data_IF_253348220365
#
_entry.id   IF_253348220365
#
_cell.length_a   1.000
_cell.length_b   1.000
_cell.length_c   1.000
_cell.angle_alpha   90.00
_cell.angle_beta   90.00
_cell.angle_gamma   90.00
#
_symmetry.space_group_name_H-M   'P 1'
#
loop_
_entity.id
_entity.type
_entity.pdbx_description
1 polymer ?
#
# COMPACT_ATOMS: atom_id res chain seq x y z
N UNK A 1 7.01 -11.22 12.97
CA UNK A 1 8.34 -11.70 13.04
C UNK A 1 9.70 -10.80 12.54
N UNK A 2 10.18 -9.90 13.65
CA UNK A 2 11.22 -9.48 13.91
C UNK A 2 12.49 -10.10 13.66
N UNK A 3 13.54 -9.38 12.65
CA UNK A 3 14.81 -10.27 12.41
C UNK A 3 14.77 -11.04 11.54
N UNK A 4 13.72 -11.30 10.52
CA UNK A 4 14.11 -12.08 9.19
C UNK A 4 15.06 -11.37 8.25
N UNK A 5 15.90 -11.77 7.57
CA UNK A 5 16.36 -11.42 6.65
C UNK A 5 15.88 -12.15 4.96
N UNK A 6 16.04 -11.70 4.30
CA UNK A 6 15.80 -12.16 2.39
C UNK A 6 16.84 -11.63 2.36
N UNK A 7 17.72 -12.27 1.38
CA UNK A 7 19.18 -11.89 0.28
C UNK A 7 19.59 -10.59 0.72
N UNK A 8 19.86 -10.91 2.22
CA UNK A 8 20.93 -10.06 2.91
C UNK A 8 20.53 -8.50 3.91
N UNK A 9 18.77 -8.39 2.99
CA UNK A 9 18.02 -7.65 3.20
C UNK A 9 16.93 -7.67 4.23
N UNK A 10 16.99 -6.69 5.86
CA UNK A 10 15.63 -7.07 6.48
C UNK A 10 14.31 -6.87 5.94
N UNK A 11 13.03 -7.94 6.74
CA UNK A 11 12.17 -7.06 6.52
C UNK A 11 11.99 -5.90 7.68
N UNK A 12 11.78 -5.48 7.08
CA UNK A 12 11.60 -3.58 8.29
C UNK A 12 10.19 -3.54 8.18
N UNK A 13 9.45 -3.74 7.58
CA UNK A 13 8.16 -3.24 7.67
C UNK A 13 7.39 -4.45 7.17
N UNK A 14 6.76 -5.65 8.22
CA UNK A 14 5.88 -5.96 8.13
C UNK A 14 4.33 -5.43 8.32
N UNK A 15 3.77 -5.05 7.04
CA UNK A 15 2.31 -4.46 7.34
C UNK A 15 1.18 -5.09 7.46
N UNK A 16 0.93 -5.83 6.04
CA UNK A 16 -0.33 -6.84 6.13
C UNK A 16 -0.37 -7.91 5.85
N UNK A 17 -1.20 -8.72 5.50
CA UNK A 17 -1.20 -9.97 5.64
C UNK A 17 -2.39 -11.00 5.01
N UNK A 18 -2.12 -11.59 4.54
CA UNK A 18 -3.87 -12.67 3.94
C UNK A 18 -3.24 -14.18 4.26
N UNK A 19 -3.80 -14.71 4.26
CA UNK A 19 -4.13 -16.61 3.85
C UNK A 19 -4.65 -17.05 2.73
N UNK A 20 -3.12 -17.98 1.80
CA UNK A 20 -3.23 -18.31 1.15
C UNK A 20 -3.97 -19.51 0.95
N UNK A 21 -3.64 -20.46 2.16
CA UNK A 21 -4.18 -21.30 2.50
C UNK A 21 -3.85 -22.34 4.26
N UNK A 22 -4.41 -23.27 4.54
CA UNK A 22 -3.47 -23.61 5.76
C UNK A 22 -2.38 -23.39 5.98
N UNK A 23 -1.21 -23.50 5.05
CA UNK A 23 0.18 -23.62 5.81
C UNK A 23 0.58 -22.40 5.15
N UNK A 24 -0.05 -21.73 4.25
CA UNK A 24 0.87 -20.40 3.53
C UNK A 24 0.08 -19.27 3.90
N UNK A 25 1.12 -18.12 4.16
CA UNK A 25 0.50 -16.58 4.44
C UNK A 25 1.17 -15.64 2.56
N UNK A 26 0.62 -14.96 2.50
CA UNK A 26 1.00 -13.99 1.91
C UNK A 26 1.04 -12.80 2.87
N UNK A 27 2.38 -11.86 2.80
CA UNK A 27 2.32 -10.73 3.91
C UNK A 27 3.33 -9.93 2.68
N UNK A 28 3.16 -7.89 2.99
CA UNK A 28 3.86 -7.34 2.76
C UNK A 28 5.11 -6.97 3.69
N UNK A 29 6.22 -6.23 3.08
CA UNK A 29 7.23 -5.28 3.53
C UNK A 29 7.14 -3.75 2.98
N UNK A 30 6.34 -3.25 3.58
CA UNK A 30 6.60 -1.77 3.00
C UNK A 30 7.72 -1.18 2.40
N UNK A 31 8.91 -1.14 3.32
CA UNK A 31 10.27 -1.12 2.80
C UNK A 31 11.13 -1.94 3.43
N UNK A 32 11.98 -2.45 2.91
CA UNK A 32 13.36 -3.08 3.42
C UNK A 32 14.30 -2.20 4.29
N UNK A 33 14.10 -0.51 3.81
CA UNK A 33 14.75 0.54 4.34
C UNK A 33 14.58 1.12 5.59
N UNK A 34 13.02 1.19 5.52
CA UNK A 34 12.46 2.13 6.42
C UNK A 34 11.44 0.74 7.70
N UNK A 35 11.02 1.27 8.34
CA UNK A 35 10.48 0.89 9.78
C UNK A 35 9.03 1.59 9.51
N UNK A 36 7.71 0.99 10.92
CA UNK A 36 7.12 1.97 11.20
C UNK A 36 6.82 3.27 11.36
N UNK A 37 8.04 3.47 12.41
CA UNK A 37 8.92 4.94 13.09
C UNK A 37 9.33 5.77 11.99
N UNK A 38 9.75 5.18 11.02
CA UNK A 38 9.96 6.28 9.30
C UNK A 38 9.43 6.05 8.36
N UNK A 39 8.43 5.56 8.59
CA UNK A 39 7.14 5.98 7.34
C UNK A 39 7.12 7.36 6.72
N UNK A 40 7.14 8.33 7.06
CA UNK A 40 7.28 9.75 6.56
C UNK A 40 8.43 9.89 5.60
N UNK A 41 9.51 9.43 6.32
CA UNK A 41 10.71 9.13 5.01
C UNK A 41 10.74 8.22 4.10
N UNK A 42 9.95 7.41 4.46
CA UNK A 42 9.67 5.85 3.15
C UNK A 42 9.03 6.80 1.69
N UNK A 43 7.75 7.80 2.34
CA UNK A 43 6.55 8.14 1.34
C UNK A 43 7.53 9.44 0.45
N UNK A 44 8.45 10.20 1.66
CA UNK A 44 9.55 11.22 0.47
C UNK A 44 10.36 10.49 0.01
N UNK A 45 10.96 9.62 -0.11
CA UNK A 45 11.97 9.09 -0.64
C UNK A 45 11.87 8.20 -1.43
N UNK A 46 10.23 7.89 -1.85
CA UNK A 46 9.84 7.04 -2.81
C UNK A 46 10.46 6.51 -3.58
N UNK A 47 11.09 5.50 -2.84
CA UNK A 47 11.85 4.42 -3.33
C UNK A 47 11.31 3.24 -3.84
N UNK A 48 11.44 2.64 -4.56
CA UNK A 48 11.48 1.30 -4.68
C UNK A 48 11.95 -0.22 -3.70
N UNK A 49 11.24 0.31 -2.78
CA UNK A 49 12.02 -0.64 -1.68
C UNK A 49 11.13 -1.44 -1.04
N UNK A 50 9.79 -1.75 -1.39
CA UNK A 50 8.97 -2.81 -1.12
C UNK A 50 8.65 -4.08 -1.42
N UNK A 51 8.08 -5.07 -0.99
CA UNK A 51 8.64 -6.38 -1.50
C UNK A 51 7.03 -7.13 -1.14
N UNK A 52 7.05 -8.56 -1.61
CA UNK A 52 5.26 -9.43 -0.96
C UNK A 52 6.13 -10.85 -0.92
N UNK A 53 6.08 -11.31 -0.17
CA UNK A 53 6.39 -12.71 -0.06
C UNK A 53 5.29 -13.60 0.27
N UNK A 54 5.29 -14.76 -0.03
CA UNK A 54 4.40 -16.29 0.43
C UNK A 54 5.31 -16.53 1.53
N UNK A 55 4.87 -16.76 2.82
CA UNK A 55 5.25 -17.49 3.78
C UNK A 55 4.87 -19.08 4.11
N UNK A 56 5.79 -19.93 4.20
CA UNK A 56 5.22 -21.41 5.04
C UNK A 56 5.22 -21.65 6.35
N UNK A 57 4.14 -21.20 6.95
CA UNK A 57 4.17 -21.36 8.85
C UNK A 57 5.03 -22.66 9.30
N UNK A 58 4.64 -23.70 8.57
CA UNK A 58 4.85 -25.34 8.91
C UNK A 58 6.51 -25.93 8.58
N UNK A 59 6.94 -25.22 7.28
CA UNK A 59 8.28 -25.36 6.53
C UNK A 59 9.52 -23.82 7.22
N UNK A 60 8.78 -23.08 7.87
CA UNK A 60 9.62 -21.49 8.17
C UNK A 60 10.24 -21.13 6.58
N UNK A 61 9.70 -21.57 5.30
CA UNK A 61 10.23 -20.84 4.52
C UNK A 61 9.54 -19.58 3.97
N UNK A 62 10.27 -18.50 3.43
CA UNK A 62 9.81 -17.62 2.94
C UNK A 62 10.31 -17.75 1.53
N UNK A 63 9.18 -16.79 0.46
CA UNK A 63 9.68 -16.90 -0.68
C UNK A 63 9.06 -15.43 -0.99
N UNK A 64 10.14 -15.07 -1.98
CA UNK A 64 9.83 -13.61 -2.56
C UNK A 64 9.08 -13.38 -4.15
N UNK A 65 7.70 -13.25 -3.58
CA UNK A 65 6.74 -13.06 -4.52
C UNK A 65 7.36 -11.94 -5.75
N UNK A 66 6.92 -10.40 -5.13
CA UNK A 66 7.33 -9.48 -5.55
C UNK A 66 8.13 -8.55 -5.12
N UNK A 67 9.05 -7.93 -6.36
CA UNK A 67 9.84 -7.13 -5.29
C UNK A 67 10.05 -5.58 -6.41
N UNK A 68 10.67 -4.55 -5.66
CA UNK A 68 10.54 -3.36 -6.34
C UNK A 68 9.46 -2.54 -6.21
N UNK A 69 8.97 -2.60 -5.33
CA UNK A 69 7.50 -1.61 -4.99
C UNK A 69 7.88 -0.43 -4.42
N UNK A 70 6.92 0.27 -4.51
CA UNK A 70 7.29 1.69 -3.98
C UNK A 70 6.54 1.67 -2.96
N UNK A 71 6.44 1.19 -1.89
CA UNK A 71 5.74 0.97 -0.44
C UNK A 71 4.40 0.17 -1.22
N UNK A 72 4.84 -1.50 -0.89
CA UNK A 72 3.73 -2.49 -0.83
C UNK A 72 3.12 -2.23 0.50
N UNK A 73 1.59 -1.80 0.45
CA UNK A 73 1.06 -1.67 1.57
C UNK A 73 -0.31 -2.83 1.57
N UNK A 74 -1.21 -2.73 1.47
CA UNK A 74 -2.61 -4.07 1.24
C UNK A 74 -2.09 -5.22 0.74
N UNK A 75 -2.73 -6.46 1.24
CA UNK A 75 -2.78 -7.71 0.49
C UNK A 75 -4.34 -8.38 0.71
N UNK A 76 -4.64 -8.71 -0.39
CA UNK A 76 -5.85 -9.31 -0.65
C UNK A 76 -5.85 -10.45 -1.43
N UNK A 77 -6.39 -11.93 -1.03
CA UNK A 77 -6.22 -13.16 -2.01
C UNK A 77 -7.47 -13.17 -2.71
N UNK A 78 -7.59 -13.18 -4.29
CA UNK A 78 -8.57 -13.29 -4.56
C UNK A 78 -9.96 -14.62 -4.54
N UNK A 79 -10.79 -14.71 -4.82
CA UNK A 79 -11.98 -15.67 -4.61
C UNK A 79 -11.24 -16.73 -5.62
N UNK A 80 -10.33 -16.71 -7.19
CA UNK A 80 -10.05 -17.75 -7.96
C UNK A 80 -8.63 -18.36 -7.36
N UNK A 81 -8.71 -18.00 -6.00
CA UNK A 81 -7.34 -18.89 -4.93
C UNK A 81 -6.17 -19.20 -6.06
N UNK A 82 -6.03 -18.36 -6.99
CA UNK A 82 -4.90 -18.56 -7.93
C UNK A 82 -3.87 -16.76 -7.81
N UNK A 83 -4.37 -15.91 -7.46
CA UNK A 83 -4.21 -14.86 -7.28
C UNK A 83 -4.01 -13.60 -6.08
N UNK A 84 -4.14 -12.53 -6.05
CA UNK A 84 -4.15 -11.38 -4.54
C UNK A 84 -3.47 -10.33 -5.83
N UNK A 85 -4.00 -9.16 -4.86
CA UNK A 85 -4.13 -8.12 -5.05
C UNK A 85 -3.42 -7.36 -4.19
N UNK A 86 -2.22 -6.18 -4.39
CA UNK A 86 -1.74 -5.30 -3.54
C UNK A 86 -1.73 -4.12 -3.98
N UNK A 87 -1.78 -2.92 -2.96
CA UNK A 87 -1.55 -1.80 -2.98
C UNK A 87 -0.32 -1.29 -2.83
N UNK A 88 0.09 -0.49 -4.21
CA UNK A 88 1.16 0.26 -3.57
C UNK A 88 1.09 1.30 -3.76
N UNK A 89 1.36 2.05 -2.46
CA UNK A 89 0.85 3.21 -2.11
C UNK A 89 0.82 4.34 -3.34
N UNK A 90 2.71 4.57 -2.98
CA UNK A 90 3.10 5.83 -3.57
C UNK A 90 2.97 6.12 -4.78
N UNK A 91 2.72 4.98 -6.09
CA UNK A 91 2.37 5.11 -7.35
C UNK A 91 0.55 5.45 -7.18
N UNK A 92 -0.32 5.32 -6.33
CA UNK A 92 -1.68 5.11 -6.46
C UNK A 92 -2.00 4.06 -7.73
N UNK A 93 -1.32 2.43 -7.20
CA UNK A 93 -1.92 1.57 -8.06
C UNK A 93 -2.36 0.28 -7.02
N UNK A 94 -3.10 -0.29 -7.81
CA UNK A 94 -3.26 -1.59 -7.38
C UNK A 94 -2.90 -3.01 -8.22
N UNK A 95 -1.51 -3.41 -7.93
CA UNK A 95 -1.66 -4.76 -8.84
C UNK A 95 -2.24 -5.79 -8.44
N UNK A 96 -2.44 -7.28 -9.59
CA UNK A 96 -2.76 -8.35 -9.49
C UNK A 96 -1.84 -9.13 -9.82
N UNK A 97 -0.82 -10.02 -8.67
CA UNK A 97 0.08 -11.42 -8.87
C UNK A 97 -0.64 -12.54 -9.11
N UNK A 98 -0.54 -13.04 -9.55
CA UNK A 98 -0.29 -14.95 -9.91
C UNK A 98 0.09 -15.65 -9.44
N UNK A 99 -0.08 -16.03 -8.27
CA UNK A 99 0.50 -17.36 -7.28
C UNK A 99 0.92 -18.66 -7.84
N UNK A 100 -0.16 -19.10 -8.52
CA UNK A 100 -0.73 -20.05 -9.05
C UNK A 100 -1.55 -20.05 -10.06
N UNK A 101 -1.87 -21.60 -11.00
CA UNK A 101 -2.74 -21.61 -12.25
C UNK A 101 -2.00 -21.15 -13.53
N UNK A 102 -2.30 -21.19 -14.15
CA UNK A 102 -1.91 -20.88 -16.14
C UNK A 102 -0.98 -19.58 -16.07
N UNK A 103 -1.72 -18.59 -15.12
CA UNK A 103 -0.61 -17.35 -15.03
C UNK A 103 0.10 -17.32 -14.49
N UNK A 104 0.43 -17.99 -13.57
CA UNK A 104 1.87 -18.21 -12.60
C UNK A 104 2.67 -17.12 -12.56
N UNK A 105 3.51 -16.40 -11.65
CA UNK A 105 4.29 -15.50 -11.90
C UNK A 105 3.93 -14.51 -12.89
N UNK A 106 2.84 -14.05 -13.35
CA UNK A 106 2.62 -12.86 -13.77
C UNK A 106 2.45 -11.71 -12.76
N UNK A 107 2.51 -10.94 -12.86
CA UNK A 107 2.21 -9.11 -12.44
C UNK A 107 1.24 -8.26 -13.47
N UNK A 108 0.02 -7.79 -13.16
CA UNK A 108 -1.05 -6.52 -14.10
C UNK A 108 -0.91 -5.87 -13.24
N UNK A 109 -0.97 -4.80 -13.84
CA UNK A 109 -2.04 -3.37 -12.82
C UNK A 109 -3.16 -3.42 -13.10
N UNK A 110 -3.84 -3.77 -12.06
CA UNK A 110 -5.12 -4.20 -12.33
C UNK A 110 -6.07 -3.10 -11.54
N UNK A 111 -5.87 -1.84 -11.05
CA UNK A 111 -5.96 -0.53 -11.32
C UNK A 111 -4.88 0.12 -11.26
N UNK A 112 -4.68 1.26 -12.10
CA UNK A 112 -3.74 2.77 -12.08
C UNK A 112 -4.92 4.19 -11.78
N UNK A 113 -4.12 4.89 -11.34
CA UNK A 113 -4.49 6.38 -11.33
C UNK A 113 -5.79 6.50 -10.36
N UNK A 114 -5.28 5.65 -9.26
CA UNK A 114 -6.38 5.80 -8.26
C UNK A 114 -6.52 7.70 -7.78
N UNK A 115 -7.83 7.59 -7.09
CA UNK A 115 -8.63 8.72 -6.38
C UNK A 115 -7.61 9.11 -5.44
N UNK A 116 -6.70 8.77 -4.89
CA UNK A 116 -5.39 8.39 -3.62
C UNK A 116 -5.04 7.52 -3.68
N UNK A 117 -3.62 7.70 -2.19
CA UNK A 117 -2.67 6.85 -2.67
C UNK A 117 -3.35 5.51 -1.24
N UNK A 118 -3.31 4.60 -2.13
CA UNK A 118 -4.04 3.41 -1.69
C UNK A 118 -3.13 2.38 0.13
N UNK A 119 -4.26 2.47 0.48
CA UNK A 119 -3.57 1.18 1.78
C UNK A 119 -4.21 0.42 1.76
N UNK A 120 -5.09 -0.35 2.90
CA UNK A 120 -5.23 -1.65 2.59
C UNK A 120 -6.23 -1.88 2.11
N UNK A 121 -6.41 -3.27 1.57
CA UNK A 121 -7.36 -3.60 0.42
C UNK A 121 -8.04 -4.86 1.02
N UNK A 122 -9.54 -4.60 0.93
CA UNK A 122 -10.23 -6.14 1.54
C UNK A 122 -11.82 -6.55 0.91
N UNK A 123 -11.16 -8.05 0.59
CA UNK A 123 -12.75 -8.64 -0.24
C UNK A 123 -14.22 -8.58 0.37
N UNK A 124 -14.71 -7.82 -0.13
CA UNK A 124 -16.40 -8.07 -0.04
C UNK A 124 -17.12 -9.29 1.45
N UNK A 125 -17.53 -9.08 2.21
CA UNK A 125 -18.36 -10.13 2.61
C UNK A 125 -18.68 -11.32 1.89
N UNK A 126 -19.66 -10.40 0.35
CA UNK A 126 -19.98 -11.47 -0.25
C UNK A 126 -19.16 -12.21 -1.26
N UNK A 127 -17.82 -11.68 -1.60
CA UNK A 127 -16.67 -11.73 -2.18
C UNK A 127 -16.95 -11.85 -4.23
N UNK A 128 -17.62 -11.05 -4.17
CA UNK A 128 -17.85 -10.14 -5.37
C UNK A 128 -17.20 -8.62 -5.59
N UNK A 129 -16.98 -8.24 -4.40
CA UNK A 129 -15.86 -6.68 -4.94
C UNK A 129 -14.68 -6.28 -3.99
N UNK A 130 -14.08 -6.06 -3.85
CA UNK A 130 -13.28 -5.31 -3.14
C UNK A 130 -13.05 -3.61 -2.50
N UNK A 131 -12.97 -4.07 -1.52
CA UNK A 131 -13.12 -2.46 -0.86
C UNK A 131 -11.03 -1.94 -0.39
N UNK A 132 -11.38 -0.37 -0.83
CA UNK A 132 -9.91 0.09 -1.14
C UNK A 132 -10.11 1.17 -0.22
N UNK A 133 -9.47 1.50 0.93
CA UNK A 133 -9.31 2.15 2.09
C UNK A 133 -7.85 3.11 1.37
N UNK A 134 -8.12 4.36 1.46
CA UNK A 134 -6.82 5.59 1.02
C UNK A 134 -6.44 6.34 2.55
N UNK A 135 -4.79 6.30 2.33
CA UNK A 135 -4.58 7.06 3.34
C UNK A 135 -4.36 8.41 3.16
N UNK A 136 -3.43 8.81 1.80
CA UNK A 136 -3.98 9.80 1.44
C UNK A 136 -4.91 10.53 0.06
N UNK A 137 -6.26 10.89 0.09
CA UNK A 137 -7.25 11.21 -0.72
C UNK A 137 -6.54 11.99 -1.96
N UNK A 138 -6.80 11.71 -3.58
CA UNK A 138 -6.88 13.40 -4.30
C UNK A 138 -8.10 13.95 -4.10
N UNK A 139 -8.07 15.17 -3.90
CA UNK A 139 -9.29 15.82 -3.59
C UNK A 139 -9.08 17.06 -4.76
N UNK A 140 -10.31 17.25 -5.23
CA UNK A 140 -10.04 18.24 -6.48
C UNK A 140 -10.59 19.97 -6.33
N UNK A 141 -9.66 20.44 -6.83
CA UNK A 141 -9.51 21.71 -6.09
C UNK A 141 -8.33 21.75 -5.51
N UNK A 142 -7.61 21.04 -4.65
CA UNK A 142 -6.85 21.14 -3.73
C UNK A 142 -5.02 20.65 -4.18
N UNK A 143 -3.85 21.32 -3.36
CA UNK A 143 -2.97 21.00 -4.42
C UNK A 143 -2.61 19.87 -3.71
N UNK A 144 -2.20 19.01 -4.16
CA UNK A 144 -1.72 17.89 -3.52
C UNK A 144 0.30 17.40 -3.68
N UNK A 145 0.62 18.15 -2.28
CA UNK A 145 1.94 18.18 -2.10
C UNK A 145 2.31 17.26 -2.41
N UNK A 146 1.93 15.85 -2.02
CA UNK A 146 2.63 14.24 -2.44
C UNK A 146 2.45 14.25 -3.89
N UNK A 147 1.76 14.16 -4.37
CA UNK A 147 2.34 14.03 -6.25
C UNK A 147 2.87 14.89 -6.75
N UNK A 148 2.91 16.32 -6.48
CA UNK A 148 3.27 16.72 -6.59
C UNK A 148 5.03 16.58 -6.55
N UNK A 149 5.19 16.49 -5.19
CA UNK A 149 6.88 16.25 -5.02
C UNK A 149 7.54 15.19 -5.30
N UNK A 150 6.34 14.21 -5.87
CA UNK A 150 6.77 12.91 -6.92
C UNK A 150 7.28 13.00 -7.94
N UNK A 151 6.71 14.27 -8.68
CA UNK A 151 7.35 14.53 -10.08
C UNK A 151 9.06 15.26 -9.93
N UNK A 152 9.39 15.64 -8.61
CA UNK A 152 11.17 16.04 -8.46
C UNK A 152 11.83 15.03 -7.91
N UNK A 153 12.07 13.99 -9.00
CA UNK A 153 12.86 12.80 -7.64
C UNK A 153 14.63 13.79 -7.59
N UNK A 154 15.17 14.67 -7.94
CA UNK A 154 16.24 15.58 -7.83
C UNK A 154 16.26 16.02 -6.25
N UNK A 155 14.55 16.67 -5.79
CA UNK A 155 14.59 16.93 -4.86
C UNK A 155 14.29 16.32 -3.84
N UNK A 156 13.52 15.25 -4.24
CA UNK A 156 13.41 14.07 -2.75
C UNK A 156 14.89 13.39 -2.66
N UNK A 157 15.37 13.42 -3.65
CA UNK A 157 16.88 12.55 -3.40
C UNK A 157 17.76 13.69 -2.66
N UNK A 158 17.60 15.06 -2.52
CA UNK A 158 18.50 16.41 -1.66
C UNK A 158 17.63 15.57 -0.24
N UNK A 159 16.46 16.09 -0.21
CA UNK A 159 15.33 15.97 0.86
C UNK A 159 15.89 14.38 2.07
N UNK A 160 15.70 13.41 0.91
CA UNK A 160 15.95 11.97 1.49
C UNK A 160 17.84 11.77 2.45
N UNK A 161 18.52 12.43 1.42
CA UNK A 161 20.41 12.26 1.74
C UNK A 161 20.74 13.18 2.83
N UNK A 162 19.91 14.70 2.92
CA UNK A 162 20.76 16.00 3.70
C UNK A 162 19.99 16.60 4.85
N UNK A 163 18.35 16.20 4.81
CA UNK A 163 17.45 16.97 5.65
C UNK A 163 17.47 15.77 6.66
N UNK A 164 17.24 16.33 7.99
CA UNK A 164 16.60 15.25 9.12
C UNK A 164 15.87 14.89 8.76
N UNK A 165 15.50 13.52 9.74
CA UNK A 165 14.73 12.63 9.93
C UNK A 165 13.57 13.65 10.70
N UNK A 166 13.71 14.61 11.79
CA UNK A 166 12.81 15.45 12.71
C UNK A 166 12.32 16.49 11.62
N UNK A 167 12.96 17.06 10.33
CA UNK A 167 12.87 17.67 9.61
C UNK A 167 11.45 17.47 8.76
N UNK A 168 12.02 16.27 7.87
CA UNK A 168 10.91 15.12 7.06
C UNK A 168 9.81 14.91 7.88
N UNK A 169 9.72 14.69 9.01
CA UNK A 169 8.57 14.51 9.65
C UNK A 169 7.89 15.18 9.82
N UNK A 170 8.29 16.58 10.47
CA UNK A 170 7.68 17.99 10.44
C UNK A 170 7.06 18.38 9.53
N UNK A 171 7.66 18.65 8.40
CA UNK A 171 7.47 18.84 6.85
C UNK A 171 6.17 17.84 6.53
N UNK A 172 6.17 16.01 6.82
CA UNK A 172 5.60 15.62 6.69
C UNK A 172 3.49 15.57 7.10
N UNK A 173 3.99 15.96 9.05
CA UNK A 173 3.36 16.29 9.55
C UNK A 173 2.23 17.49 8.99
N UNK A 174 3.18 18.60 8.93
CA UNK A 174 2.46 20.08 8.29
C UNK A 174 1.43 19.56 7.86
N UNK A 175 1.92 18.62 6.16
CA UNK A 175 1.00 18.64 5.01
C UNK A 175 0.15 17.48 5.11
N UNK A 176 -0.09 16.47 6.17
CA UNK A 176 -0.91 15.60 6.79
C UNK A 176 -1.91 15.92 8.16
N UNK A 177 -1.77 17.19 9.01
CA UNK A 177 -2.37 17.60 9.83
C UNK A 177 -3.85 18.38 9.15
N UNK A 178 -4.76 17.03 9.96
CA UNK A 178 -5.99 17.40 10.19
C UNK A 178 -6.58 19.04 9.84
N UNK A 179 -6.08 20.02 10.68
CA UNK A 179 -5.98 21.42 10.73
C UNK A 179 -5.34 22.34 9.60
N UNK A 180 -4.22 21.76 8.88
CA UNK A 180 -3.61 22.37 7.77
C UNK A 180 -4.02 21.67 6.46
N UNK A 181 -4.61 20.48 6.54
CA UNK A 181 -4.87 19.33 5.08
C UNK A 181 -6.18 19.08 6.23
N UNK A 182 -7.95 19.40 5.00
CA UNK A 182 -8.55 19.30 5.38
C UNK A 182 -8.85 17.54 5.63
N UNK A 183 -9.38 17.00 6.63
CA UNK A 183 -9.76 15.65 6.87
C UNK A 183 -10.58 15.45 6.05
N UNK A 184 -10.11 14.02 4.90
CA UNK A 184 -10.69 13.55 4.23
C UNK A 184 -10.88 12.24 4.68
N UNK A 185 -11.82 11.45 4.72
CA UNK A 185 -11.76 9.89 4.26
C UNK A 185 -12.46 9.41 3.51
N UNK A 186 -11.62 8.37 2.48
CA UNK A 186 -12.30 7.93 1.49
C UNK A 186 -11.83 6.27 1.42
N UNK A 187 -13.19 5.42 0.93
CA UNK A 187 -12.87 3.92 0.57
C UNK A 187 -13.87 4.22 -0.59
N UNK A 188 -13.13 3.50 -1.42
CA UNK A 188 -13.81 2.64 -2.66
C UNK A 188 -14.02 1.31 -2.69
N UNK A 189 -15.22 0.55 -3.32
CA UNK A 189 -15.59 -0.36 -3.76
C UNK A 189 -15.41 -0.98 -5.81
N UNK A 190 -14.76 -2.03 -5.28
CA UNK A 190 -14.63 -2.19 -6.84
C UNK A 190 -14.96 -3.56 -7.68
N UNK A 191 -15.01 -3.89 -8.32
CA UNK A 191 -15.53 -5.23 -9.09
C UNK A 191 -13.72 -6.05 -9.08
N UNK A 192 -14.44 -7.40 -9.34
CA UNK A 192 -13.15 -8.19 -9.72
C UNK A 192 -12.23 -8.06 -10.88
N UNK A 193 -12.48 -6.82 -11.77
CA UNK A 193 -12.33 -6.40 -13.13
C UNK A 193 -11.28 -5.14 -13.04
N UNK A 194 -11.62 -4.67 -11.35
CA UNK A 194 -10.52 -3.45 -11.10
C UNK A 194 -11.69 -1.86 -11.85
N UNK A 195 -12.95 -2.11 -12.07
CA UNK A 195 -13.92 -1.21 -12.15
C UNK A 195 -14.28 -0.62 -11.07
N UNK A 196 -14.50 0.62 -10.29
CA UNK A 196 -15.04 1.40 -9.42
C UNK A 196 -16.48 1.20 -9.51
N UNK A 197 -17.02 0.52 -8.48
CA UNK A 197 -18.86 0.81 -8.26
C UNK A 197 -19.35 1.60 -7.81
N UNK A 198 -18.46 2.35 -6.61
CA UNK A 198 -18.49 2.87 -5.26
C UNK A 198 -17.63 3.50 -4.76
N UNK A 199 -17.78 4.43 -4.12
CA UNK A 199 -17.10 5.63 -3.26
C UNK A 199 -17.81 6.46 -2.30
N UNK A 200 -17.05 6.28 -0.83
CA UNK A 200 -17.57 6.55 0.61
C UNK A 200 -16.63 7.72 0.71
N UNK A 201 -17.47 8.59 1.24
CA UNK A 201 -16.64 10.00 1.83
C UNK A 201 -16.72 10.67 2.66
N UNK A 202 -16.36 10.57 3.45
CA UNK A 202 -15.98 11.59 4.73
C UNK A 202 -15.40 12.70 4.69
N UNK A 203 -15.87 14.24 4.12
CA UNK A 203 -15.52 15.57 3.68
C UNK A 203 -14.69 16.27 4.83
N UNK A 204 -15.38 15.78 5.94
CA UNK A 204 -15.07 16.69 7.30
C UNK A 204 -14.21 15.23 8.47
N UNK A 205 -14.05 14.36 7.85
CA UNK A 205 -13.61 13.42 8.95
C UNK A 205 -14.70 13.38 9.90
N UNK A 206 -15.67 13.20 10.04
CA UNK A 206 -16.62 13.12 11.11
C UNK A 206 -17.48 11.83 11.15
N UNK A 207 -17.05 10.98 9.29
CA UNK A 207 -18.16 10.05 10.01
C UNK A 207 -17.81 9.02 10.56
N UNK A 208 -18.17 8.54 11.79
CA UNK A 208 -17.35 7.66 12.84
C UNK A 208 -18.34 5.96 13.13
N UNK A 209 -19.55 6.43 11.95
CA UNK A 209 -20.12 5.17 12.39
C UNK A 209 -20.70 4.83 10.76
N UNK A 210 -20.62 3.34 10.49
CA UNK A 210 -21.17 3.06 9.15
C UNK A 210 -22.64 2.66 9.31
N UNK A 211 -23.25 2.79 8.50
CA UNK A 211 -24.82 2.31 8.97
C UNK A 211 -24.64 0.84 8.85
N UNK A 212 -25.41 0.14 9.67
CA UNK A 212 -26.01 -1.19 9.89
C UNK A 212 -25.97 -1.95 8.58
#
# INVERSE_FOLDING_TARGET
>A
MPGKKYDGRWISFANDVDVIDEDNIVFTDSSWLYDESTVSLSLIAALATGRVYKYNIKTDTLTLLMDEMYYANGVQILPDKQSFVVSETITARIYRYYFDGPKKGLTEIFMDNLPGHPDNVRLSSDKKTIWIAFAIPRIAGKYQVFDQLLKYPMIRKIMHNYMSHSILTLIFQYFNDPRNSNVYGLAVEADLKGNIQRSFHSPNGTINNLSQ
#
